data_IF_181851860488
#
_entry.id   IF_181851860488
#
_cell.length_a   1.000
_cell.length_b   1.000
_cell.length_c   1.000
_cell.angle_alpha   90.00
_cell.angle_beta   90.00
_cell.angle_gamma   90.00
#
_symmetry.space_group_name_H-M   'P 1'
#
loop_
_entity.id
_entity.type
_entity.pdbx_description
1 polymer ?
#
# COMPACT_ATOMS: atom_id res chain seq x y z
N UNK A 1 65.24 49.43 35.55
CA UNK A 1 65.81 48.22 35.15
C UNK A 1 64.94 46.93 35.05
N UNK A 2 64.10 47.10 33.74
CA UNK A 2 62.75 46.13 33.96
C UNK A 2 63.69 44.33 34.61
N UNK A 3 62.46 43.78 35.62
CA UNK A 3 62.75 42.60 36.17
C UNK A 3 62.31 41.12 35.54
N UNK A 4 63.38 40.62 35.43
CA UNK A 4 63.09 38.84 35.20
C UNK A 4 61.47 38.28 35.40
N UNK A 5 60.91 38.84 35.81
CA UNK A 5 59.65 38.39 36.25
C UNK A 5 58.62 38.97 35.69
N UNK A 6 58.89 40.56 35.12
CA UNK A 6 58.24 41.15 35.26
C UNK A 6 58.14 41.41 32.90
N UNK A 7 59.07 40.80 32.51
CA UNK A 7 59.53 40.27 31.36
C UNK A 7 58.66 38.81 30.67
N UNK A 8 58.78 38.24 32.08
CA UNK A 8 57.80 36.79 31.78
C UNK A 8 56.27 36.80 31.67
N UNK A 9 56.18 37.96 32.45
CA UNK A 9 54.55 38.54 32.81
C UNK A 9 54.29 38.68 31.66
N UNK A 10 54.78 39.76 30.64
CA UNK A 10 54.10 40.34 29.55
C UNK A 10 54.46 39.64 28.30
N UNK A 11 55.04 38.33 28.36
CA UNK A 11 55.58 37.49 27.07
C UNK A 11 53.85 36.87 26.88
N UNK A 12 53.54 37.44 25.42
CA UNK A 12 52.21 37.45 24.60
C UNK A 12 52.31 35.90 24.36
N UNK A 13 51.04 34.40 24.67
CA UNK A 13 51.08 32.90 23.70
C UNK A 13 50.86 33.45 22.44
N UNK A 14 51.24 32.52 21.69
CA UNK A 14 50.95 32.42 20.30
C UNK A 14 49.60 32.78 19.94
N UNK A 15 48.68 33.22 18.94
CA UNK A 15 47.63 33.01 18.77
C UNK A 15 47.39 32.06 17.43
N UNK A 16 46.85 30.91 18.34
CA UNK A 16 46.85 29.22 17.58
C UNK A 16 45.24 29.93 17.43
N UNK A 17 44.50 29.73 16.02
CA UNK A 17 43.44 30.18 15.05
C UNK A 17 42.89 28.55 14.79
N UNK A 18 41.11 28.46 15.18
CA UNK A 18 40.65 27.28 14.89
C UNK A 18 40.04 27.48 13.54
N UNK A 19 40.58 28.59 12.72
CA UNK A 19 39.68 28.67 11.43
C UNK A 19 41.08 29.22 10.18
N UNK A 20 42.45 29.93 10.79
CA UNK A 20 43.03 29.95 10.07
C UNK A 20 44.58 29.17 9.76
N UNK A 21 44.87 28.69 9.06
CA UNK A 21 46.33 28.36 9.10
C UNK A 21 47.14 28.93 7.95
N UNK A 22 47.08 30.13 7.78
CA UNK A 22 47.94 30.60 6.37
C UNK A 22 49.28 30.05 6.46
N UNK A 23 50.47 29.09 7.13
CA UNK A 23 51.48 28.98 6.93
C UNK A 23 51.46 27.42 6.91
N UNK A 24 50.12 27.02 7.22
CA UNK A 24 50.49 25.74 6.86
C UNK A 24 51.34 25.14 8.13
N UNK A 25 50.82 25.45 10.03
CA UNK A 25 52.02 25.13 10.42
C UNK A 25 51.39 23.54 11.58
N UNK A 26 52.07 22.77 11.55
CA UNK A 26 51.67 21.39 12.37
C UNK A 26 51.25 21.72 13.39
N UNK A 27 50.32 21.68 14.14
CA UNK A 27 50.03 22.20 15.49
C UNK A 27 49.07 21.10 16.45
N UNK A 28 49.69 20.39 17.60
CA UNK A 28 49.21 19.57 18.48
C UNK A 28 47.47 19.61 18.50
N UNK A 29 46.63 18.75 19.06
CA UNK A 29 45.46 18.87 18.85
C UNK A 29 45.50 19.76 20.46
N UNK A 30 46.07 19.41 21.52
CA UNK A 30 46.14 20.30 22.57
C UNK A 30 45.98 21.76 22.30
N UNK A 31 46.69 21.95 21.75
CA UNK A 31 46.71 23.72 22.08
C UNK A 31 45.97 24.35 20.56
N UNK A 32 44.76 23.34 19.46
CA UNK A 32 44.17 23.96 19.06
C UNK A 32 42.83 24.01 20.24
N UNK A 33 42.60 22.85 20.60
CA UNK A 33 41.65 22.65 21.82
C UNK A 33 41.64 23.80 23.14
N UNK A 34 42.43 24.32 23.36
CA UNK A 34 42.93 25.17 24.54
C UNK A 34 41.97 26.49 24.62
N UNK A 35 41.98 26.97 22.85
CA UNK A 35 41.42 28.14 22.32
C UNK A 35 40.32 27.73 22.51
N UNK A 36 39.34 26.51 22.66
CA UNK A 36 38.24 26.94 22.25
C UNK A 36 36.74 27.33 23.73
N UNK A 37 37.18 27.41 24.59
CA UNK A 37 36.93 27.42 25.62
C UNK A 37 35.65 27.55 26.54
N UNK A 38 35.00 26.06 25.74
CA UNK A 38 33.95 25.28 25.55
C UNK A 38 33.90 24.11 26.94
N UNK A 39 35.34 24.17 26.98
CA UNK A 39 35.56 23.18 28.43
C UNK A 39 35.49 23.91 29.26
N UNK A 40 35.59 25.10 29.34
CA UNK A 40 35.37 26.43 30.72
C UNK A 40 34.17 26.02 31.14
N UNK A 41 33.17 26.49 30.18
CA UNK A 41 31.53 26.68 30.15
C UNK A 41 30.91 25.44 31.30
N UNK A 42 30.49 25.24 32.52
CA UNK A 42 30.35 24.00 33.25
C UNK A 42 28.42 24.81 32.76
N UNK A 43 27.55 23.37 32.13
CA UNK A 43 26.03 23.73 31.85
C UNK A 43 25.31 23.16 33.46
N UNK A 44 24.67 24.26 33.44
CA UNK A 44 23.78 23.98 34.48
C UNK A 44 22.35 24.15 34.56
N UNK A 45 21.60 23.21 34.98
CA UNK A 45 19.84 22.97 34.57
C UNK A 45 19.06 23.82 35.74
N UNK A 46 17.84 24.35 35.25
CA UNK A 46 17.39 25.03 35.59
C UNK A 46 16.24 23.97 36.87
N UNK A 47 15.91 24.39 37.77
CA UNK A 47 14.95 23.64 38.61
C UNK A 47 13.42 24.08 37.91
N UNK A 48 13.25 24.90 37.33
CA UNK A 48 12.32 25.12 36.82
C UNK A 48 11.33 23.83 35.76
N UNK A 49 12.59 23.14 35.03
CA UNK A 49 12.35 22.33 33.95
C UNK A 49 11.86 20.96 34.38
N UNK A 50 12.45 20.86 36.09
CA UNK A 50 11.71 19.56 37.00
C UNK A 50 10.09 20.04 36.78
N UNK A 51 9.70 21.24 37.57
CA UNK A 51 8.69 21.74 37.95
C UNK A 51 7.63 21.31 36.85
N UNK A 52 8.10 21.81 35.37
CA UNK A 52 7.38 22.24 34.82
C UNK A 52 7.18 20.64 33.83
N UNK A 53 8.22 19.49 34.00
CA UNK A 53 7.53 18.21 33.74
C UNK A 53 6.61 17.45 34.44
N UNK A 54 6.70 17.86 35.88
CA UNK A 54 5.65 16.97 36.69
C UNK A 54 4.43 17.63 36.32
N UNK A 55 4.11 19.16 36.21
CA UNK A 55 2.71 19.47 36.18
C UNK A 55 2.38 18.89 34.53
N UNK A 56 3.17 18.89 33.41
CA UNK A 56 2.96 18.36 32.40
C UNK A 56 2.20 16.73 32.88
N UNK A 57 3.24 15.77 33.41
CA UNK A 57 2.85 14.64 33.77
C UNK A 57 1.19 14.65 34.70
N UNK A 58 0.86 15.18 35.80
CA UNK A 58 -0.09 15.41 36.26
C UNK A 58 -1.05 15.78 35.89
N UNK A 59 -0.96 16.59 34.73
CA UNK A 59 -1.91 16.91 33.92
C UNK A 59 -2.39 16.10 32.65
N UNK A 60 -1.46 15.88 32.43
CA UNK A 60 -1.91 13.82 31.07
C UNK A 60 -2.71 13.11 32.22
N UNK A 61 -2.19 12.73 32.93
CA UNK A 61 -2.47 11.76 33.78
C UNK A 61 -4.13 12.10 34.31
N UNK A 62 -4.27 13.33 34.80
CA UNK A 62 -5.85 13.61 35.00
C UNK A 62 -6.30 13.97 33.66
N UNK A 63 -6.03 14.33 32.58
CA UNK A 63 -6.61 14.67 30.92
C UNK A 63 -6.86 12.88 30.94
N UNK A 64 -6.20 11.95 30.71
CA UNK A 64 -6.28 10.51 30.39
C UNK A 64 -7.96 10.08 31.64
N UNK A 65 -7.74 10.18 32.53
CA UNK A 65 -8.60 9.85 34.05
C UNK A 65 -10.17 10.40 33.54
N UNK A 66 -10.04 11.85 33.14
CA UNK A 66 -11.46 12.55 32.89
C UNK A 66 -11.55 12.37 31.30
N UNK A 67 -10.88 11.39 30.06
CA UNK A 67 -11.30 11.35 29.08
C UNK A 67 -12.24 9.51 29.51
N UNK A 68 -11.40 8.63 30.13
CA UNK A 68 -12.04 7.38 30.13
C UNK A 68 -13.02 7.95 30.97
N UNK A 69 -13.38 8.52 32.30
CA UNK A 69 -14.81 8.61 32.92
C UNK A 69 -15.73 9.18 31.85
N UNK A 70 -15.08 10.52 30.92
CA UNK A 70 -16.67 10.27 30.25
C UNK A 70 -17.20 9.42 29.14
N UNK A 71 -16.05 8.63 28.45
CA UNK A 71 -15.94 7.58 27.51
C UNK A 71 -16.82 6.13 27.79
N UNK A 72 -16.83 6.06 29.01
CA UNK A 72 -17.11 5.10 30.37
C UNK A 72 -18.86 5.47 30.52
N UNK A 73 -19.00 7.05 30.75
CA UNK A 73 -20.18 7.51 31.00
C UNK A 73 -21.01 7.28 29.28
N UNK A 74 -20.49 7.89 28.32
CA UNK A 74 -21.05 7.80 26.91
C UNK A 74 -21.70 6.60 26.59
N UNK A 75 -20.93 5.24 26.78
CA UNK A 75 -20.88 3.79 26.71
C UNK A 75 -21.89 3.39 27.50
N UNK A 76 -22.04 3.87 28.29
CA UNK A 76 -23.00 3.46 29.47
C UNK A 76 -25.20 3.92 29.22
N UNK A 77 -24.59 5.31 28.52
CA UNK A 77 -26.45 5.85 28.10
C UNK A 77 -26.52 5.82 26.92
N UNK A 78 -25.10 5.03 26.07
CA UNK A 78 -25.68 4.54 24.76
C UNK A 78 -26.22 3.42 25.06
N UNK A 79 -25.72 2.25 25.98
CA UNK A 79 -26.38 0.83 26.17
C UNK A 79 -27.32 0.99 26.61
N UNK A 80 -27.84 2.18 27.76
CA UNK A 80 -29.54 2.14 28.03
C UNK A 80 -30.46 2.70 27.28
N UNK A 81 -29.68 3.49 26.30
CA UNK A 81 -30.98 4.23 25.20
C UNK A 81 -31.07 2.75 24.18
N UNK A 82 -29.95 2.24 23.50
CA UNK A 82 -30.38 0.79 23.06
C UNK A 82 -30.97 0.10 23.50
N UNK A 83 -31.00 -0.74 25.25
CA UNK A 83 -31.95 -1.30 26.11
C UNK A 83 -33.47 -0.60 25.81
N UNK A 84 -33.76 0.70 25.79
CA UNK A 84 -35.21 1.33 25.86
C UNK A 84 -35.45 1.55 24.34
N UNK A 85 -34.80 1.12 23.56
CA UNK A 85 -35.05 0.95 21.58
C UNK A 85 -35.62 -0.45 21.88
N UNK A 86 -34.83 -1.57 22.12
CA UNK A 86 -35.13 -2.74 22.34
C UNK A 86 -36.77 -3.01 22.98
N UNK A 87 -36.31 -2.48 24.24
CA UNK A 87 -37.47 -2.56 24.41
C UNK A 87 -39.04 -2.08 23.89
N UNK A 88 -38.87 -1.07 23.64
CA UNK A 88 -40.03 -0.08 23.03
C UNK A 88 -40.26 -1.31 21.73
N UNK A 89 -39.50 -1.25 20.73
CA UNK A 89 -39.90 -2.71 19.32
C UNK A 89 -40.17 -3.74 20.29
N UNK A 90 -39.87 -4.53 21.45
CA UNK A 90 -40.44 -5.50 22.37
C UNK A 90 -41.96 -5.16 22.21
N UNK A 91 -42.42 -4.28 23.17
CA UNK A 91 -43.47 -4.09 23.02
C UNK A 91 -44.44 -3.36 21.70
N UNK A 92 -43.89 -3.06 20.48
CA UNK A 92 -44.70 -2.81 19.36
C UNK A 92 -45.11 -4.23 18.72
N UNK A 93 -44.08 -4.78 18.78
CA UNK A 93 -43.94 -6.04 18.34
C UNK A 93 -44.61 -7.01 19.07
N UNK A 94 -45.05 -6.58 20.39
CA UNK A 94 -46.22 -7.64 21.19
C UNK A 94 -47.71 -7.17 21.21
N UNK A 95 -47.67 -6.16 20.75
CA UNK A 95 -49.09 -5.00 20.09
C UNK A 95 -49.52 -5.25 18.90
N UNK A 96 -48.08 -5.79 18.02
CA UNK A 96 -48.93 -5.67 16.25
C UNK A 96 -49.35 -7.68 16.77
N UNK A 97 -48.65 -8.77 17.53
CA UNK A 97 -48.85 -10.08 18.11
C UNK A 97 -50.33 -9.76 18.63
N UNK A 98 -50.59 -9.03 19.67
CA UNK A 98 -52.16 -9.21 20.13
C UNK A 98 -53.34 -8.85 19.35
N UNK A 99 -52.89 -7.54 18.25
CA UNK A 99 -53.75 -7.51 16.98
C UNK A 99 -54.10 -8.47 16.28
N UNK A 100 -52.84 -9.56 15.96
CA UNK A 100 -52.87 -10.56 14.92
C UNK A 100 -53.12 -11.92 15.74
N UNK A 101 -53.38 -12.08 17.34
CA UNK A 101 -53.94 -12.98 17.81
C UNK A 101 -55.49 -12.84 18.60
N UNK A 102 -55.83 -11.68 17.83
CA UNK A 102 -57.24 -11.51 17.78
C UNK A 102 -58.25 -11.15 19.02
N UNK A 103 -57.49 -10.22 20.19
CA UNK A 103 -58.72 -9.88 21.25
C UNK A 103 -59.15 -8.71 20.57
N UNK A 104 -60.08 -9.01 19.61
CA UNK A 104 -61.41 -8.34 18.81
C UNK A 104 -61.93 -8.21 19.90
N UNK A 105 -62.05 -6.54 20.27
CA UNK A 105 -63.19 -6.10 20.78
C UNK A 105 -64.46 -6.20 19.95
N UNK A 106 -65.53 -6.98 20.67
CA UNK A 106 -66.79 -7.05 19.71
C UNK A 106 -67.34 -6.47 18.83
N UNK A 107 -67.36 -5.24 18.57
CA UNK A 107 -67.70 -4.24 18.20
C UNK A 107 -67.61 -3.57 16.53
N UNK A 108 -66.65 -4.33 16.33
CA UNK A 108 -66.07 -4.09 14.62
C UNK A 108 -66.30 -5.07 13.57
N UNK A 109 -65.67 -6.43 14.41
CA UNK A 109 -65.75 -7.88 13.65
C UNK A 109 -66.72 -7.66 12.44
N UNK A 110 -68.13 -7.14 12.09
CA UNK A 110 -69.07 -7.46 11.50
C UNK A 110 -68.87 -7.33 10.04
N UNK A 111 -68.20 -5.80 10.02
CA UNK A 111 -67.94 -5.28 8.68
C UNK A 111 -66.68 -5.00 7.60
N UNK A 112 -65.60 -5.22 9.20
CA UNK A 112 -64.45 -5.68 8.58
C UNK A 112 -64.20 -7.27 7.70
N UNK A 113 -64.91 -8.69 8.45
CA UNK A 113 -64.55 -9.36 8.25
C UNK A 113 -65.37 -10.11 7.18
N UNK A 114 -66.44 -9.66 6.53
CA UNK A 114 -67.15 -9.34 5.60
C UNK A 114 -66.16 -8.97 4.27
N UNK A 115 -65.44 -7.55 4.37
CA UNK A 115 -65.13 -7.54 3.32
C UNK A 115 -63.20 -7.94 2.69
N UNK A 116 -63.02 -8.75 3.96
CA UNK A 116 -62.13 -9.79 4.10
C UNK A 116 -61.85 -11.38 3.08
N UNK A 117 -63.10 -11.44 3.50
CA UNK A 117 -63.86 -12.86 3.49
C UNK A 117 -64.49 -12.80 1.80
N UNK A 118 -64.64 -11.27 0.88
CA UNK A 118 -65.17 -10.56 -0.15
C UNK A 118 -63.53 -10.73 -1.23
N UNK A 119 -62.54 -10.37 -0.60
CA UNK A 119 -61.42 -10.19 -1.10
C UNK A 119 -60.58 -11.02 -1.11
N UNK A 120 -60.54 -12.51 0.10
CA UNK A 120 -60.36 -13.27 -0.20
C UNK A 120 -60.85 -14.45 -1.69
N UNK A 121 -62.62 -14.06 -1.63
CA UNK A 121 -63.12 -15.00 -3.14
C UNK A 121 -62.76 -14.05 -4.16
N UNK A 122 -62.21 -12.87 -4.50
CA UNK A 122 -61.94 -11.75 -5.11
C UNK A 122 -60.39 -12.40 -5.74
N UNK A 123 -59.67 -12.50 -4.88
CA UNK A 123 -58.26 -12.82 -4.87
C UNK A 123 -58.34 -14.08 -5.17
N UNK A 124 -58.53 -15.40 -5.11
CA UNK A 124 -58.68 -16.90 -5.08
C UNK A 124 -59.35 -16.57 -7.31
N UNK A 125 -60.35 -15.99 -7.15
CA UNK A 125 -60.72 -15.47 -8.53
C UNK A 125 -60.17 -15.40 -9.43
N UNK A 126 -59.14 -14.39 -9.04
CA UNK A 126 -58.24 -13.52 -9.89
C UNK A 126 -56.89 -14.90 -10.17
N UNK A 127 -56.33 -15.25 -8.97
CA UNK A 127 -55.41 -16.22 -8.88
C UNK A 127 -55.85 -17.33 -10.03
N UNK A 128 -56.97 -17.74 -10.02
CA UNK A 128 -57.58 -18.97 -10.78
C UNK A 128 -57.43 -18.46 -12.27
N UNK A 129 -57.69 -17.66 -12.51
CA UNK A 129 -57.59 -16.58 -14.01
C UNK A 129 -56.24 -16.69 -14.72
N UNK A 130 -55.65 -15.86 -13.57
CA UNK A 130 -54.52 -15.98 -14.09
C UNK A 130 -53.22 -17.54 -14.04
N UNK A 131 -53.95 -18.52 -13.26
CA UNK A 131 -53.24 -19.43 -13.73
C UNK A 131 -53.66 -20.34 -14.76
N UNK A 132 -55.17 -20.44 -15.01
CA UNK A 132 -55.73 -20.54 -16.26
C UNK A 132 -55.08 -20.06 -17.40
N UNK A 133 -54.51 -18.78 -17.92
CA UNK A 133 -54.00 -17.75 -18.61
C UNK A 133 -52.86 -18.27 -18.53
N UNK A 134 -51.92 -18.19 -17.44
CA UNK A 134 -50.56 -19.09 -17.60
C UNK A 134 -50.52 -20.34 -17.76
N UNK A 135 -51.24 -21.37 -17.85
CA UNK A 135 -51.64 -22.77 -18.17
C UNK A 135 -51.79 -22.57 -19.61
N UNK A 136 -52.30 -21.98 -20.01
CA UNK A 136 -52.87 -22.02 -21.53
C UNK A 136 -51.82 -20.86 -22.88
N UNK A 137 -50.75 -19.95 -22.15
CA UNK A 137 -49.87 -19.47 -22.69
C UNK A 137 -48.21 -20.50 -23.01
N UNK A 138 -48.04 -21.59 -22.19
CA UNK A 138 -46.74 -22.20 -22.22
C UNK A 138 -46.95 -23.31 -20.92
N UNK A 139 -47.60 -24.43 -21.29
CA UNK A 139 -48.01 -25.17 -20.44
C UNK A 139 -46.37 -26.14 -19.95
N UNK A 140 -45.39 -26.00 -21.02
CA UNK A 140 -44.13 -27.13 -20.53
C UNK A 140 -42.82 -26.23 -19.61
N UNK A 141 -42.79 -24.58 -19.95
CA UNK A 141 -41.74 -23.81 -19.35
C UNK A 141 -42.96 -23.95 -17.62
N UNK A 142 -43.77 -23.99 -17.30
CA UNK A 142 -44.41 -23.72 -16.42
C UNK A 142 -43.92 -25.36 -15.35
N UNK A 143 -43.60 -26.19 -15.61
CA UNK A 143 -43.51 -27.06 -14.69
C UNK A 143 -42.04 -27.28 -14.40
N UNK A 144 -41.57 -26.76 -15.35
CA UNK A 144 -39.57 -26.29 -14.95
C UNK A 144 -39.38 -24.91 -13.83
N UNK A 145 -40.29 -24.36 -14.04
CA UNK A 145 -40.17 -23.00 -13.34
C UNK A 145 -40.49 -23.21 -11.74
N UNK A 146 -41.91 -23.66 -11.63
CA UNK A 146 -42.32 -23.74 -10.47
C UNK A 146 -41.53 -25.04 -9.72
N UNK A 147 -41.10 -26.15 -10.25
CA UNK A 147 -39.99 -26.99 -9.63
C UNK A 147 -39.14 -26.14 -9.52
N UNK A 148 -38.77 -25.21 -9.77
CA UNK A 148 -37.19 -24.85 -9.84
C UNK A 148 -37.78 -23.60 -8.09
N UNK A 149 -38.71 -23.09 -8.01
CA UNK A 149 -39.02 -21.99 -7.41
C UNK A 149 -39.10 -22.69 -5.86
N UNK A 150 -39.74 -23.75 -5.76
CA UNK A 150 -40.01 -24.31 -4.31
C UNK A 150 -38.94 -25.66 -4.07
N UNK A 151 -37.65 -25.16 -4.64
CA UNK A 151 -36.71 -26.10 -4.49
C UNK A 151 -36.01 -25.39 -3.10
N UNK A 152 -35.69 -26.60 -2.27
CA UNK A 152 -35.07 -26.18 -0.69
C UNK A 152 -33.45 -25.39 -1.21
N UNK A 153 -33.35 -24.18 -0.33
CA UNK A 153 -31.52 -23.67 -0.67
C UNK A 153 -30.86 -24.85 -1.11
N UNK A 154 -30.78 -25.98 0.04
CA UNK A 154 -29.69 -26.62 -0.23
C UNK A 154 -29.71 -27.74 -1.25
N UNK A 155 -31.00 -28.13 -2.14
CA UNK A 155 -30.75 -28.65 -3.22
C UNK A 155 -30.96 -28.08 -4.11
N UNK A 156 -31.14 -26.54 -4.42
CA UNK A 156 -30.23 -25.91 -5.52
C UNK A 156 -28.69 -25.98 -5.65
N UNK A 157 -28.36 -25.50 -4.23
CA UNK A 157 -26.70 -25.91 -4.56
C UNK A 157 -26.22 -27.24 -5.07
N UNK A 158 -27.21 -28.53 -4.65
CA UNK A 158 -26.61 -29.69 -4.73
C UNK A 158 -27.02 -30.06 -6.47
N UNK A 159 -28.06 -29.62 -6.74
CA UNK A 159 -27.90 -29.09 -8.18
C UNK A 159 -27.58 -28.27 -9.52
N UNK A 160 -26.44 -27.78 -8.38
CA UNK A 160 -25.38 -26.39 -9.27
C UNK A 160 -25.84 -25.53 -10.11
N UNK A 161 -27.66 -25.07 -9.70
CA UNK A 161 -27.95 -24.35 -10.52
C UNK A 161 -26.97 -22.81 -10.12
N UNK A 162 -27.15 -22.35 -10.71
CA UNK A 162 -26.60 -20.98 -10.18
C UNK A 162 -27.17 -20.32 -9.86
N UNK A 163 -26.86 -19.14 -8.54
CA UNK A 163 -27.39 -18.35 -7.75
C UNK A 163 -27.01 -17.31 -8.65
N UNK A 164 -27.96 -16.17 -9.64
CA UNK A 164 -27.77 -15.24 -10.04
C UNK A 164 -28.01 -14.16 -9.06
N UNK A 165 -26.47 -14.03 -8.56
CA UNK A 165 -26.66 -12.84 -7.98
C UNK A 165 -26.91 -11.59 -8.38
N UNK A 166 -27.75 -10.57 -8.23
CA UNK A 166 -28.33 -9.89 -8.86
C UNK A 166 -27.02 -8.45 -8.26
N UNK A 167 -26.43 -8.26 -9.14
CA UNK A 167 -25.82 -6.87 -9.07
C UNK A 167 -26.61 -5.80 -9.66
N UNK A 168 -26.93 -5.24 -8.18
CA UNK A 168 -28.02 -3.73 -8.54
C UNK A 168 -27.12 -2.45 -8.88
N UNK A 169 -26.09 -2.65 -9.56
CA UNK A 169 -25.46 -1.63 -9.78
C UNK A 169 -24.99 -1.93 -11.22
N UNK A 170 -24.55 -1.12 -12.32
CA UNK A 170 -24.52 -0.99 -13.26
C UNK A 170 -23.13 -1.70 -13.66
N UNK A 171 -22.57 -2.53 -14.23
CA UNK A 171 -21.45 -3.08 -14.82
C UNK A 171 -20.56 -2.52 -15.32
N UNK A 172 -19.80 -2.17 -14.64
CA UNK A 172 -18.50 -1.10 -15.32
C UNK A 172 -17.14 -2.48 -16.04
N UNK A 173 -16.81 -1.93 -16.97
CA UNK A 173 -15.73 -2.63 -17.81
C UNK A 173 -14.36 -2.98 -16.52
N UNK A 174 -13.91 -4.61 -15.84
CA UNK A 174 -12.92 -4.46 -15.21
C UNK A 174 -11.89 -3.65 -15.82
N UNK A 175 -11.10 -3.49 -17.31
CA UNK A 175 -10.10 -2.83 -17.18
C UNK A 175 -9.78 -1.26 -17.49
N UNK A 176 -11.33 -0.67 -16.74
CA UNK A 176 -11.29 0.60 -16.46
C UNK A 176 -10.57 0.75 -15.03
N UNK A 177 -10.97 0.06 -14.00
CA UNK A 177 -10.47 0.47 -12.63
C UNK A 177 -8.93 0.08 -12.33
N UNK A 178 -8.43 -0.61 -13.03
CA UNK A 178 -6.89 -0.59 -13.00
C UNK A 178 -6.19 0.96 -14.06
N UNK A 179 -6.88 1.55 -14.44
CA UNK A 179 -5.94 2.54 -15.22
C UNK A 179 -5.41 3.55 -14.17
N UNK A 180 -4.12 3.20 -14.08
CA UNK A 180 -3.40 4.72 -13.07
C UNK A 180 -3.57 5.87 -13.72
N UNK A 181 -3.96 6.28 -15.39
CA UNK A 181 -4.18 7.73 -15.75
C UNK A 181 -4.58 8.35 -14.75
N UNK A 182 -4.59 9.56 -14.62
CA UNK A 182 -5.05 11.23 -14.00
C UNK A 182 -4.59 10.98 -12.34
N UNK A 183 -3.69 10.22 -11.40
CA UNK A 183 -2.97 10.81 -10.56
C UNK A 183 -1.91 11.58 -10.23
N UNK A 184 -0.99 10.94 -11.41
CA UNK A 184 0.42 11.57 -11.88
C UNK A 184 0.35 12.56 -12.70
N UNK A 185 -0.68 13.08 -13.42
CA UNK A 185 -0.41 14.26 -14.68
C UNK A 185 -1.05 15.44 -13.64
N UNK A 186 -0.88 15.58 -12.52
CA UNK A 186 -1.45 17.16 -11.90
C UNK A 186 -0.42 18.09 -11.89
N UNK A 187 -1.29 19.14 -12.13
CA UNK A 187 -0.79 20.75 -12.40
C UNK A 187 0.33 20.48 -11.15
N UNK A 188 1.26 21.25 -11.18
CA UNK A 188 2.21 20.80 -9.69
C UNK A 188 2.26 22.16 -9.68
N UNK A 189 1.38 22.43 -8.66
CA UNK A 189 1.56 24.38 -8.24
C UNK A 189 1.86 25.62 -9.09
N UNK A 190 2.05 25.22 -10.30
CA UNK A 190 2.49 26.41 -11.26
C UNK A 190 3.90 26.61 -11.03
N UNK A 191 4.61 25.32 -10.69
CA UNK A 191 6.14 25.00 -10.61
C UNK A 191 6.70 24.83 -11.99
N UNK A 192 7.34 25.79 -13.06
CA UNK A 192 7.36 25.90 -14.23
C UNK A 192 8.94 24.94 -14.71
N UNK A 193 9.52 24.67 -13.62
CA UNK A 193 10.70 23.62 -13.77
C UNK A 193 10.31 22.43 -13.65
N UNK A 194 8.68 22.01 -13.66
CA UNK A 194 8.59 20.50 -14.31
C UNK A 194 7.97 20.15 -15.18
N UNK A 195 8.01 21.03 -16.31
CA UNK A 195 7.74 20.56 -17.91
C UNK A 195 7.03 19.25 -18.43
N UNK A 196 6.42 18.77 -17.38
CA UNK A 196 5.35 18.11 -17.41
C UNK A 196 4.16 18.14 -18.82
N UNK A 197 4.13 19.15 -19.91
CA UNK A 197 3.17 19.51 -20.43
C UNK A 197 2.96 18.34 -21.73
N UNK A 198 3.24 17.09 -21.48
CA UNK A 198 2.75 16.29 -22.47
C UNK A 198 2.36 15.08 -21.47
N UNK A 199 1.42 14.11 -21.90
CA UNK A 199 1.47 13.49 -20.27
C UNK A 199 1.70 11.80 -21.51
N UNK A 200 2.43 12.10 -22.84
CA UNK A 200 3.02 11.02 -22.90
C UNK A 200 4.35 11.57 -24.06
N UNK A 201 5.35 10.63 -24.08
CA UNK A 201 6.92 11.02 -24.70
C UNK A 201 6.48 10.88 -26.20
N UNK A 202 7.46 11.62 -26.77
CA UNK A 202 7.13 11.77 -27.90
C UNK A 202 7.82 10.35 -28.88
N UNK A 203 8.34 9.57 -28.55
CA UNK A 203 8.64 8.08 -28.80
C UNK A 203 8.71 7.36 -27.71
N UNK A 204 8.32 5.85 -28.06
CA UNK A 204 7.81 4.88 -27.05
C UNK A 204 9.34 3.75 -26.98
N UNK A 205 10.24 4.22 -27.79
CA UNK A 205 11.30 3.77 -27.44
C UNK A 205 12.05 3.41 -26.38
N UNK A 206 11.78 3.82 -25.58
CA UNK A 206 11.74 3.31 -23.58
C UNK A 206 10.94 2.33 -23.28
N UNK A 207 9.78 2.00 -23.61
CA UNK A 207 9.28 1.32 -23.12
C UNK A 207 9.39 -0.30 -24.63
N UNK A 208 9.42 0.22 -25.39
CA UNK A 208 9.79 -0.53 -26.24
C UNK A 208 11.45 -1.13 -25.97
N UNK A 209 12.48 -0.57 -25.58
CA UNK A 209 13.77 -0.91 -25.12
C UNK A 209 14.00 -1.98 -24.33
N UNK A 210 12.65 -1.96 -23.20
CA UNK A 210 12.79 -3.17 -22.53
C UNK A 210 12.51 -4.61 -23.60
N UNK A 211 11.83 -4.44 -24.65
CA UNK A 211 11.60 -5.48 -25.47
C UNK A 211 12.10 -5.63 -26.37
N UNK A 212 12.90 -4.81 -27.17
CA UNK A 212 13.64 -4.90 -28.10
C UNK A 212 14.46 -5.89 -28.37
N UNK A 213 15.62 -6.27 -27.09
CA UNK A 213 16.28 -7.65 -27.20
C UNK A 213 16.16 -8.34 -25.88
N UNK A 214 15.51 -9.29 -25.69
CA UNK A 214 15.62 -10.61 -24.51
C UNK A 214 15.02 -11.53 -25.01
N UNK A 215 16.73 -12.04 -25.63
CA UNK A 215 16.29 -13.53 -25.83
C UNK A 215 15.79 -14.29 -24.63
N UNK A 216 14.89 -15.49 -24.72
CA UNK A 216 13.95 -16.24 -23.86
C UNK A 216 14.39 -17.71 -24.18
N UNK A 217 15.51 -18.16 -23.82
CA UNK A 217 15.83 -19.66 -23.94
C UNK A 217 14.84 -20.75 -24.10
N UNK A 218 13.25 -19.92 -23.19
CA UNK A 218 12.40 -21.22 -23.29
C UNK A 218 11.39 -20.94 -24.61
N UNK A 219 11.86 -19.86 -25.27
CA UNK A 219 10.72 -19.60 -26.14
C UNK A 219 11.33 -20.44 -27.60
N UNK A 220 12.90 -20.44 -28.00
CA UNK A 220 13.60 -20.82 -28.68
C UNK A 220 13.31 -22.48 -28.48
N UNK A 221 13.10 -22.82 -27.41
CA UNK A 221 12.96 -24.28 -27.07
C UNK A 221 12.27 -25.02 -27.24
N UNK A 222 11.01 -24.64 -27.76
CA UNK A 222 9.54 -24.85 -27.59
C UNK A 222 9.42 -25.15 -29.43
N UNK A 223 9.73 -23.22 -30.09
CA UNK A 223 10.07 -23.68 -31.41
C UNK A 223 11.13 -24.51 -32.36
N UNK A 224 12.17 -24.74 -32.25
CA UNK A 224 12.99 -25.39 -32.45
C UNK A 224 13.28 -26.96 -32.12
N UNK A 225 13.11 -26.88 -30.88
CA UNK A 225 13.22 -28.37 -29.76
C UNK A 225 14.39 -28.21 -29.87
N UNK A 226 14.72 -29.74 -29.37
CA UNK A 226 16.44 -30.11 -28.44
C UNK A 226 17.33 -30.67 -29.79
N UNK A 227 16.85 -30.31 -30.99
CA UNK A 227 17.87 -31.12 -32.13
C UNK A 227 18.61 -29.84 -32.08
N UNK A 228 18.60 -28.39 -31.84
CA UNK A 228 19.69 -27.35 -32.27
C UNK A 228 20.71 -27.64 -31.45
N UNK A 229 20.62 -27.87 -30.09
CA UNK A 229 21.27 -28.28 -28.85
C UNK A 229 22.51 -29.20 -29.22
N UNK A 230 21.58 -30.56 -29.77
CA UNK A 230 22.09 -31.82 -30.04
C UNK A 230 23.30 -31.65 -30.92
N UNK A 231 22.73 -30.47 -32.31
CA UNK A 231 23.74 -30.70 -33.40
C UNK A 231 24.65 -29.61 -33.12
N UNK A 232 24.90 -28.91 -31.99
CA UNK A 232 25.70 -28.19 -31.57
C UNK A 232 26.55 -28.44 -30.60
N UNK A 233 26.31 -29.57 -30.27
CA UNK A 233 26.87 -30.90 -29.33
C UNK A 233 27.78 -31.79 -30.09
N UNK A 234 27.23 -31.93 -31.23
CA UNK A 234 28.12 -33.19 -32.10
C UNK A 234 29.21 -32.29 -32.81
N UNK A 235 30.43 -32.49 -32.62
CA UNK A 235 31.51 -32.18 -32.92
C UNK A 235 31.96 -32.54 -34.68
N UNK A 236 30.82 -32.59 -35.33
CA UNK A 236 30.69 -33.61 -36.52
C UNK A 236 31.54 -32.15 -37.73
N UNK A 237 31.43 -30.76 -37.43
CA UNK A 237 32.15 -29.71 -38.19
C UNK A 237 33.40 -29.71 -37.46
N UNK A 238 34.63 -30.24 -37.65
CA UNK A 238 35.85 -29.95 -37.23
C UNK A 238 36.60 -29.49 -38.54
N UNK A 239 37.22 -28.15 -39.23
CA UNK A 239 37.73 -28.10 -40.13
C UNK A 239 39.56 -28.71 -40.00
N UNK A 240 40.13 -29.91 -40.99
CA UNK A 240 41.20 -30.65 -40.92
C UNK A 240 42.58 -29.66 -41.36
N UNK A 241 42.18 -28.39 -41.22
CA UNK A 241 43.51 -27.43 -41.22
C UNK A 241 42.84 -25.66 -40.22
N UNK A 242 43.81 -26.19 -38.86
CA UNK A 242 43.43 -25.71 -37.83
C UNK A 242 44.22 -23.93 -38.09
N UNK A 243 43.80 -22.68 -37.82
CA UNK A 243 44.22 -21.76 -37.54
C UNK A 243 44.78 -21.61 -36.81
N UNK A 244 46.49 -21.24 -36.17
CA UNK A 244 46.74 -21.28 -35.09
C UNK A 244 46.86 -20.37 -33.99
N UNK A 245 45.60 -20.14 -34.16
CA UNK A 245 45.28 -18.84 -32.73
C UNK A 245 44.42 -18.97 -32.03
N UNK A 246 43.59 -20.85 -32.32
CA UNK A 246 41.81 -20.76 -31.43
C UNK A 246 42.85 -22.25 -30.72
N UNK A 247 42.86 -21.41 -29.66
CA UNK A 247 42.86 -22.49 -28.18
C UNK A 247 41.69 -23.10 -27.91
N UNK A 248 41.79 -24.51 -28.10
CA UNK A 248 40.05 -25.51 -27.79
C UNK A 248 39.72 -25.41 -25.81
N UNK A 249 40.95 -24.86 -25.39
CA UNK A 249 40.80 -25.34 -23.89
C UNK A 249 39.50 -24.13 -23.21
N UNK A 250 38.81 -23.02 -23.94
CA UNK A 250 37.66 -22.55 -23.29
C UNK A 250 36.29 -23.11 -23.27
N UNK A 251 36.10 -24.00 -23.54
CA UNK A 251 35.04 -24.63 -23.65
C UNK A 251 34.24 -24.92 -22.44
N UNK A 252 34.58 -24.01 -21.41
CA UNK A 252 33.88 -24.10 -20.47
C UNK A 252 33.02 -22.93 -20.02
N UNK A 253 33.17 -21.98 -20.89
CA UNK A 253 32.34 -20.58 -20.93
C UNK A 253 31.17 -20.44 -22.46
N UNK A 254 30.03 -20.48 -21.67
CA UNK A 254 28.97 -20.30 -23.02
C UNK A 254 29.03 -18.96 -22.75
N UNK A 255 29.42 -19.01 -24.31
CA UNK A 255 28.94 -17.59 -25.16
C UNK A 255 27.71 -16.84 -24.67
N UNK A 256 27.45 -16.46 -23.52
CA UNK A 256 26.41 -15.92 -22.87
C UNK A 256 26.66 -14.03 -22.73
N UNK A 257 26.93 -13.62 -23.73
CA UNK A 257 27.29 -12.17 -23.28
C UNK A 257 27.25 -11.91 -25.22
N UNK A 258 26.58 -10.48 -25.12
CA UNK A 258 27.25 -9.52 -26.01
C UNK A 258 29.01 -9.40 -26.64
N UNK A 259 29.25 -9.63 -28.06
CA UNK A 259 30.41 -9.65 -28.06
C UNK A 259 31.54 -8.82 -27.85
N UNK A 260 32.29 -9.43 -27.11
CA UNK A 260 34.15 -8.78 -26.44
C UNK A 260 34.63 -8.78 -27.51
N UNK A 261 35.07 -7.63 -27.82
CA UNK A 261 36.30 -7.43 -28.74
C UNK A 261 37.29 -7.36 -28.51
N UNK A 262 38.74 -8.03 -28.63
CA UNK A 262 39.51 -8.26 -27.90
C UNK A 262 40.36 -6.86 -28.00
N UNK A 263 40.98 -5.99 -27.31
CA UNK A 263 42.28 -5.30 -27.53
C UNK A 263 41.26 -3.99 -27.97
N UNK A 264 41.67 -3.28 -26.38
CA UNK A 264 40.25 -1.71 -26.63
C UNK A 264 41.77 -0.75 -27.06
N UNK A 265 41.89 -0.44 -28.87
CA UNK A 265 43.22 0.31 -29.15
C UNK A 265 43.78 1.57 -28.20
N UNK A 266 42.75 1.62 -27.67
CA UNK A 266 42.43 3.55 -26.98
C UNK A 266 42.45 3.30 -25.37
N UNK A 267 42.37 2.27 -24.56
CA UNK A 267 42.47 2.27 -23.23
C UNK A 267 41.55 3.04 -22.33
N UNK A 268 39.89 2.93 -23.54
CA UNK A 268 39.06 3.30 -22.31
C UNK A 268 38.43 2.53 -21.59
N UNK A 269 38.55 1.27 -21.63
CA UNK A 269 38.14 0.18 -20.49
C UNK A 269 38.92 0.50 -19.46
N UNK A 270 40.40 0.23 -19.22
CA UNK A 270 40.90 0.69 -18.36
C UNK A 270 40.63 2.28 -17.48
N UNK A 271 40.59 3.16 -18.37
CA UNK A 271 39.94 4.40 -17.92
C UNK A 271 38.79 4.44 -17.05
N UNK A 272 37.72 3.59 -17.58
CA UNK A 272 36.52 3.76 -17.03
C UNK A 272 36.16 2.79 -15.88
N UNK A 273 36.94 1.44 -15.60
CA UNK A 273 37.29 1.13 -14.78
C UNK A 273 38.03 1.62 -13.91
N UNK A 274 39.33 2.42 -13.86
CA UNK A 274 39.48 3.65 -13.00
C UNK A 274 38.60 4.53 -12.42
N UNK A 275 37.97 5.32 -13.33
CA UNK A 275 36.69 5.91 -12.47
C UNK A 275 36.00 5.42 -11.80
N UNK A 276 35.01 3.85 -12.03
CA UNK A 276 34.41 3.45 -11.19
C UNK A 276 34.92 2.41 -9.64
N UNK A 277 36.84 2.86 -9.93
CA UNK A 277 37.15 2.15 -8.63
C UNK A 277 37.45 4.18 -7.83
N UNK A 278 37.85 4.65 -7.94
CA UNK A 278 37.84 6.57 -8.07
C UNK A 278 36.13 7.17 -7.27
N UNK A 279 35.37 6.74 -7.97
CA UNK A 279 33.97 7.03 -7.98
C UNK A 279 33.31 6.39 -6.92
N UNK A 280 33.32 5.49 -5.75
CA UNK A 280 32.90 4.39 -5.39
C UNK A 280 32.67 4.42 -4.04
N UNK A 281 33.23 5.79 -3.12
CA UNK A 281 33.15 6.28 -1.82
C UNK A 281 31.34 6.67 -1.52
N UNK A 282 30.70 5.10 -1.23
CA UNK A 282 29.72 5.29 -0.53
C UNK A 282 30.14 6.09 1.02
N UNK A 283 29.25 7.18 1.04
CA UNK A 283 29.10 8.17 2.56
C UNK A 283 28.74 7.22 3.47
N UNK A 284 28.88 6.85 5.21
CA UNK A 284 27.79 6.13 5.81
C UNK A 284 27.22 7.05 6.05
N UNK A 285 25.82 7.45 6.16
CA UNK A 285 24.45 8.40 6.93
C UNK A 285 24.70 7.77 8.03
N UNK A 286 24.93 8.05 9.16
CA UNK A 286 25.04 7.73 10.77
C UNK A 286 23.99 8.47 10.97
N UNK A 287 22.27 7.69 11.34
CA UNK A 287 21.25 8.62 11.76
C UNK A 287 20.59 6.99 12.91
N UNK A 288 20.95 7.13 13.58
CA UNK A 288 20.72 6.15 15.09
C UNK A 288 19.34 6.76 15.76
N UNK A 289 18.11 6.48 15.92
CA UNK A 289 17.32 6.91 16.35
C UNK A 289 15.92 6.38 16.32
N UNK A 290 15.07 5.71 17.36
CA UNK A 290 14.87 4.51 17.88
C UNK A 290 13.31 4.22 17.26
N UNK A 291 12.95 3.26 17.92
CA UNK A 291 11.44 2.15 17.18
C UNK A 291 10.27 2.82 18.55
N UNK A 292 9.98 3.67 17.81
CA UNK A 292 8.26 4.22 18.62
C UNK A 292 7.28 3.42 17.89
N UNK A 293 6.36 2.52 18.55
CA UNK A 293 4.77 1.91 18.42
C UNK A 293 4.37 3.28 18.23
N UNK A 294 3.47 3.08 17.44
CA UNK A 294 2.05 4.04 17.11
C UNK A 294 0.90 2.79 16.22
N UNK A 295 0.33 2.63 17.24
CA UNK A 295 -1.10 2.43 16.82
C UNK A 295 -2.18 3.48 16.02
N UNK A 296 -2.49 2.49 14.72
CA UNK A 296 -3.69 2.60 14.34
C UNK A 296 -4.70 4.10 15.13
N UNK A 297 -4.99 4.95 14.58
CA UNK A 297 -5.91 5.40 14.39
C UNK A 297 -6.67 5.55 12.65
N UNK A 298 -7.41 4.86 12.55
CA UNK A 298 -8.45 5.04 11.76
C UNK A 298 -9.80 6.04 11.80
N UNK A 299 -9.20 7.37 11.39
CA UNK A 299 -10.24 8.68 11.08
C UNK A 299 -11.75 8.07 9.89
N UNK A 300 -12.61 7.23 10.76
CA UNK A 300 -13.44 7.34 9.48
C UNK A 300 -14.57 8.86 9.39
N UNK A 301 -14.62 9.38 8.27
CA UNK A 301 -15.36 10.69 7.51
C UNK A 301 -16.78 9.61 7.41
N UNK A 302 -17.54 10.15 8.15
CA UNK A 302 -19.16 10.47 7.92
C UNK A 302 -19.96 11.45 8.27
N UNK A 303 -20.53 12.00 6.90
CA UNK A 303 -21.86 12.71 7.25
C UNK A 303 -22.92 12.95 8.56
#
# INVERSE_FOLDING_TARGET
QMTVKEQQEWKIPPCISNWKNAKGYTIPLDKRLAADGRGLQTVHINENFAKLAEALYIADRKAREAVEMRAQVERKMAQKEKEKHEEKLREMAQKARERRAGIKTHLEKEDGEARERDEIRHDRRKERQHDRNLSRAAPDKRSKLQRNENRDISEVIALGVPNPRPSNEIQYDQRLFNQSKGMDSGFAGGEDEIYNVYDQPWRSGKDMAQNIYRPSKNVDKDMYGDDLEARIKTNRFVPDKEFSNSDRNTRGRGRDGPVQFEEDPFGLDKFLEEAKQHGGSKRPSDSSRPKEHEHESKKRRKD
#
